data_IF_461671640766
#
_entry.id   IF_461671640766
#
_cell.length_a   1.000
_cell.length_b   1.000
_cell.length_c   1.000
_cell.angle_alpha   90.00
_cell.angle_beta   90.00
_cell.angle_gamma   90.00
#
_symmetry.space_group_name_H-M   'P 1'
#
loop_
_entity.id
_entity.type
_entity.pdbx_description
1 polymer ?
#
# COMPACT_ATOMS: atom_id res chain seq x y z
N UNK A 1 4.10 25.26 -12.85
CA UNK A 1 4.70 23.69 -12.50
C UNK A 1 3.07 23.05 -12.51
N UNK A 2 2.88 22.14 -13.38
CA UNK A 2 1.52 21.78 -13.25
C UNK A 2 1.10 20.50 -12.63
N UNK A 3 0.73 20.10 -11.29
CA UNK A 3 0.56 18.67 -10.84
C UNK A 3 0.18 17.85 -11.91
N UNK A 4 1.33 16.88 -11.90
CA UNK A 4 0.96 15.99 -12.79
C UNK A 4 0.67 14.38 -11.63
N UNK A 5 -0.82 14.75 -11.78
CA UNK A 5 -1.99 13.86 -10.93
C UNK A 5 -1.94 12.54 -11.47
N UNK A 6 -1.15 11.59 -10.66
CA UNK A 6 -1.36 10.08 -11.56
C UNK A 6 -2.07 9.76 -12.46
N UNK A 7 -2.32 9.43 -13.66
CA UNK A 7 -3.32 8.80 -14.50
C UNK A 7 -3.99 7.43 -13.55
N UNK A 8 -5.17 7.38 -13.74
CA UNK A 8 -5.29 5.60 -13.32
C UNK A 8 -5.09 5.06 -14.28
N UNK A 9 -4.21 3.79 -14.06
CA UNK A 9 -3.12 2.83 -14.68
C UNK A 9 -4.29 2.60 -15.93
N UNK A 10 -3.83 2.89 -17.18
CA UNK A 10 -3.82 2.82 -18.55
C UNK A 10 -4.24 1.08 -18.19
N UNK A 11 -5.17 0.92 -19.34
CA UNK A 11 -5.59 -0.52 -19.46
C UNK A 11 -4.24 -2.03 -20.35
N UNK A 12 -2.62 -1.09 -20.37
CA UNK A 12 -1.84 -2.26 -20.69
C UNK A 12 -1.27 -3.05 -19.97
N UNK A 13 -1.39 -3.00 -18.56
CA UNK A 13 -0.51 -3.50 -17.70
C UNK A 13 -1.27 -4.52 -16.92
N UNK A 14 -1.89 -4.94 -17.02
CA UNK A 14 -2.55 -6.23 -16.72
C UNK A 14 -1.95 -7.78 -16.42
N UNK A 15 -0.99 -7.90 -17.17
CA UNK A 15 0.24 -8.47 -17.48
C UNK A 15 1.10 -8.83 -16.01
N UNK A 16 0.97 -7.43 -15.47
CA UNK A 16 1.67 -7.73 -13.71
C UNK A 16 1.06 -7.31 -12.84
N UNK A 17 0.05 -7.85 -12.79
CA UNK A 17 -0.74 -8.18 -11.83
C UNK A 17 -0.69 -9.36 -10.91
N UNK A 18 0.27 -8.97 -9.94
CA UNK A 18 0.73 -9.60 -9.05
C UNK A 18 -1.09 -10.68 -8.25
N UNK A 19 -1.39 -11.62 -8.31
CA UNK A 19 -2.31 -12.09 -7.01
C UNK A 19 -1.13 -12.58 -5.96
N UNK A 20 -1.23 -11.59 -5.09
CA UNK A 20 -0.20 -11.35 -3.53
C UNK A 20 -1.44 -10.56 -2.76
N UNK A 21 -0.92 -10.67 -1.72
CA UNK A 21 -1.35 -10.19 -0.72
C UNK A 21 -0.91 -8.54 -0.79
N UNK A 22 0.02 -8.08 -1.26
CA UNK A 22 0.90 -6.94 -1.69
C UNK A 22 0.22 -6.13 -2.91
N UNK A 23 -0.14 -6.72 -3.88
CA UNK A 23 -0.30 -6.83 -5.13
C UNK A 23 -2.17 -6.15 -4.96
N UNK A 24 -2.56 -6.58 -3.87
CA UNK A 24 -4.02 -6.70 -3.87
C UNK A 24 -4.67 -5.28 -4.34
N UNK A 25 -3.94 -4.20 -3.83
CA UNK A 25 -4.86 -3.08 -4.06
C UNK A 25 -4.48 -2.70 -5.48
N UNK A 26 -3.86 -2.79 -6.39
CA UNK A 26 -3.53 -3.18 -7.81
C UNK A 26 -4.47 -3.72 -8.69
N UNK A 27 -4.40 -5.04 -8.28
CA UNK A 27 -5.74 -5.61 -8.32
C UNK A 27 -7.12 -5.45 -8.44
N UNK A 28 -7.35 -4.96 -7.37
CA UNK A 28 -8.89 -4.35 -6.77
C UNK A 28 -8.70 -3.04 -7.52
N UNK A 29 -8.10 -2.66 -7.44
CA UNK A 29 -8.25 -0.93 -8.90
C UNK A 29 -8.30 -1.36 -9.95
N UNK A 30 -7.63 -2.13 -10.32
CA UNK A 30 -7.99 -2.41 -12.12
C UNK A 30 -9.12 -2.89 -12.16
N UNK A 31 -9.54 -4.08 -11.53
CA UNK A 31 -10.97 -4.48 -11.78
C UNK A 31 -12.19 -4.15 -11.43
N UNK A 32 -12.25 -3.87 -10.76
CA UNK A 32 -13.23 -2.51 -9.84
C UNK A 32 -13.11 -1.13 -10.84
N UNK A 33 -12.11 -0.84 -11.48
CA UNK A 33 -12.32 -0.03 -12.44
C UNK A 33 -12.28 -0.18 -14.22
N UNK A 34 -12.39 -1.29 -14.23
CA UNK A 34 -13.06 -1.63 -16.09
C UNK A 34 -13.83 -1.54 -16.33
N UNK A 35 -13.21 -0.34 -17.42
CA UNK A 35 -14.69 0.34 -18.42
C UNK A 35 -14.93 -0.92 -19.13
N UNK A 36 -16.37 -1.25 -19.86
CA UNK A 36 -16.24 -1.94 -20.36
C UNK A 36 -16.82 -1.01 -22.19
N UNK A 37 -16.24 -1.11 -23.25
CA UNK A 37 -15.39 -2.41 -23.85
C UNK A 37 -14.00 -2.90 -23.37
N UNK A 38 -13.77 -3.52 -23.36
CA UNK A 38 -11.94 -4.26 -22.90
C UNK A 38 -11.95 -5.13 -23.93
N UNK A 39 -10.52 -4.98 -24.56
CA UNK A 39 -9.63 -6.03 -25.29
C UNK A 39 -9.60 -7.50 -25.13
N UNK A 40 -10.04 -8.42 -25.94
CA UNK A 40 -9.93 -9.83 -25.66
C UNK A 40 -8.89 -10.24 -24.73
N UNK A 41 -7.83 -10.07 -25.70
CA UNK A 41 -6.44 -10.40 -24.97
C UNK A 41 -6.12 -9.99 -23.75
N UNK A 42 -6.47 -8.94 -23.38
CA UNK A 42 -6.67 -8.21 -21.48
C UNK A 42 -7.41 -9.57 -21.13
N UNK A 43 -8.61 -9.73 -21.08
CA UNK A 43 -9.73 -10.72 -20.62
C UNK A 43 -9.66 -12.27 -20.73
N UNK A 44 -9.09 -12.93 -21.83
CA UNK A 44 -7.82 -13.53 -21.55
C UNK A 44 -7.05 -14.26 -20.44
N UNK A 45 -5.89 -13.04 -20.85
CA UNK A 45 -5.28 -13.16 -19.57
C UNK A 45 -5.68 -13.11 -18.18
N UNK A 46 -6.21 -12.00 -17.62
CA UNK A 46 -7.36 -12.00 -16.76
C UNK A 46 -8.03 -13.98 -16.00
N UNK A 47 -8.92 -13.49 -17.21
CA UNK A 47 -9.67 -14.87 -17.28
C UNK A 47 -8.49 -16.44 -16.65
N UNK A 48 -6.88 -16.61 -17.23
CA UNK A 48 -6.15 -17.20 -17.23
C UNK A 48 -5.91 -17.32 -16.14
N UNK A 49 -5.28 -15.96 -15.52
CA UNK A 49 -4.73 -15.61 -14.35
C UNK A 49 -5.63 -16.14 -12.99
N UNK A 50 -6.81 -15.66 -12.71
CA UNK A 50 -7.57 -16.12 -12.02
C UNK A 50 -7.83 -17.09 -11.92
N UNK A 51 -8.10 -18.25 -13.46
CA UNK A 51 -8.67 -19.65 -13.10
C UNK A 51 -7.39 -20.45 -12.38
N UNK A 52 -5.85 -19.94 -12.82
CA UNK A 52 -4.85 -20.50 -12.21
C UNK A 52 -5.01 -20.31 -10.82
N UNK A 53 -5.04 -19.18 -10.24
CA UNK A 53 -5.11 -19.01 -9.28
C UNK A 53 -6.09 -19.72 -8.31
N UNK A 54 -7.55 -19.82 -8.46
CA UNK A 54 -8.10 -20.43 -8.04
C UNK A 54 -8.31 -22.05 -8.01
N UNK A 55 -8.11 -22.48 -9.04
CA UNK A 55 -7.39 -24.42 -9.00
C UNK A 55 -6.35 -24.33 -7.67
N UNK A 56 -6.01 -23.12 -7.78
CA UNK A 56 -4.64 -23.46 -6.43
C UNK A 56 -5.12 -23.58 -5.26
N UNK A 57 -6.21 -23.44 -5.26
CA UNK A 57 -6.86 -22.36 -3.80
C UNK A 57 -8.08 -23.27 -3.31
N UNK A 58 -7.87 -24.00 -2.33
CA UNK A 58 -8.73 -24.59 -1.09
C UNK A 58 -10.05 -23.83 -0.60
N UNK A 59 -10.81 -23.46 -0.67
CA UNK A 59 -11.65 -22.79 -0.56
C UNK A 59 -12.44 -22.87 0.89
N UNK A 60 -12.14 -22.70 1.61
CA UNK A 60 -13.14 -22.13 3.18
C UNK A 60 -14.36 -21.90 2.53
N UNK A 61 -15.52 -21.73 3.48
CA UNK A 61 -16.73 -21.19 3.50
C UNK A 61 -16.94 -20.03 3.99
N UNK A 62 -17.37 -19.18 2.80
CA UNK A 62 -17.62 -17.63 2.94
C UNK A 62 -19.24 -16.97 2.80
N UNK A 63 -19.92 -16.25 4.01
CA UNK A 63 -21.00 -16.08 3.95
C UNK A 63 -20.61 -14.62 3.07
N UNK A 64 -20.11 -14.00 3.36
CA UNK A 64 -19.93 -12.57 2.79
C UNK A 64 -20.24 -12.30 1.58
N UNK A 65 -19.21 -13.92 0.65
CA UNK A 65 -19.37 -13.61 -1.08
C UNK A 65 -20.66 -14.07 -1.53
N UNK A 66 -20.89 -14.99 -0.52
CA UNK A 66 -22.15 -16.16 -0.72
C UNK A 66 -23.39 -14.95 -0.94
N UNK A 67 -23.64 -13.35 -0.31
CA UNK A 67 -24.81 -12.68 -0.86
C UNK A 67 -24.29 -12.06 -1.16
N UNK A 68 -23.45 -11.91 -2.26
CA UNK A 68 -22.76 -10.94 -3.18
C UNK A 68 -23.65 -11.85 -4.52
N UNK A 69 -23.16 -13.23 -4.37
CA UNK A 69 -23.27 -14.39 -5.38
C UNK A 69 -24.62 -14.55 -5.70
N UNK A 70 -25.64 -14.38 -4.88
CA UNK A 70 -27.17 -14.53 -4.68
C UNK A 70 -27.61 -13.19 -5.40
N UNK A 71 -26.51 -12.21 -5.61
CA UNK A 71 -26.98 -10.91 -6.31
C UNK A 71 -26.98 -10.69 -7.89
N UNK A 72 -26.31 -12.54 -8.61
CA UNK A 72 -25.89 -12.63 -9.58
C UNK A 72 -26.95 -13.40 -10.06
N UNK A 73 -27.85 -13.16 -10.92
CA UNK A 73 -28.59 -14.28 -11.28
C UNK A 73 -27.95 -14.54 -12.23
N UNK A 74 -27.14 -16.08 -12.34
CA UNK A 74 -26.34 -16.89 -13.25
C UNK A 74 -27.19 -17.98 -12.97
N UNK A 75 -27.55 -18.53 -14.06
CA UNK A 75 -29.07 -19.49 -14.53
C UNK A 75 -27.70 -21.07 -14.21
N UNK A 76 -26.42 -21.11 -14.61
CA UNK A 76 -25.36 -22.37 -14.82
C UNK A 76 -24.74 -22.45 -13.13
N UNK A 77 -25.23 -23.76 -12.01
CA UNK A 77 -24.69 -23.68 -11.06
C UNK A 77 -23.78 -24.26 -10.97
N UNK A 78 -22.62 -24.70 -12.51
CA UNK A 78 -20.73 -24.99 -12.39
C UNK A 78 -19.80 -23.81 -12.43
N UNK A 79 -20.76 -22.33 -12.59
CA UNK A 79 -20.22 -20.82 -12.91
C UNK A 79 -20.46 -20.38 -11.83
N UNK A 80 -21.67 -20.28 -10.96
CA UNK A 80 -21.67 -19.93 -10.25
C UNK A 80 -20.52 -20.52 -8.92
N UNK A 81 -20.79 -21.73 -8.54
CA UNK A 81 -19.53 -22.39 -7.88
C UNK A 81 -18.20 -21.44 -7.81
N UNK A 82 -17.67 -21.86 -9.11
CA UNK A 82 -16.78 -21.49 -9.86
C UNK A 82 -16.54 -19.83 -9.20
N UNK A 83 -17.68 -19.00 -9.76
CA UNK A 83 -17.66 -17.76 -9.42
C UNK A 83 -17.18 -17.47 -7.89
N UNK A 84 -18.13 -18.21 -6.75
CA UNK A 84 -17.86 -18.41 -5.17
C UNK A 84 -15.97 -18.86 -4.90
N UNK A 85 -15.59 -20.03 -5.97
CA UNK A 85 -14.38 -20.37 -5.51
C UNK A 85 -13.33 -18.98 -5.35
N UNK A 86 -13.29 -18.35 -6.83
CA UNK A 86 -13.06 -17.05 -6.78
C UNK A 86 -12.91 -15.85 -5.73
N UNK A 87 -14.32 -15.84 -5.75
CA UNK A 87 -14.69 -14.72 -4.58
C UNK A 87 -13.92 -15.03 -3.69
N UNK A 88 -14.34 -16.48 -2.73
CA UNK A 88 -13.88 -16.67 -1.87
C UNK A 88 -11.90 -16.62 -1.66
N UNK A 89 -11.22 -16.64 -2.68
CA UNK A 89 -9.62 -16.45 -2.87
C UNK A 89 -9.35 -15.27 -3.01
N UNK A 90 -10.48 -14.17 -3.04
CA UNK A 90 -9.97 -13.11 -3.02
C UNK A 90 -10.39 -12.12 -1.57
N UNK A 91 -11.07 -12.78 -1.05
CA UNK A 91 -11.72 -12.39 0.41
C UNK A 91 -10.46 -13.04 0.71
N UNK A 92 -9.99 -14.37 0.99
CA UNK A 92 -9.07 -14.51 1.90
C UNK A 92 -7.37 -13.50 1.59
N UNK A 93 -7.34 -13.74 0.26
CA UNK A 93 -5.96 -12.54 0.00
C UNK A 93 -6.55 -10.88 0.58
N UNK A 94 -7.83 -11.21 0.22
CA UNK A 94 -8.12 -9.29 1.30
C UNK A 94 -7.99 -9.28 2.21
N UNK A 95 -8.31 -10.37 3.42
CA UNK A 95 -7.88 -10.54 4.63
C UNK A 95 -6.79 -10.62 4.79
N UNK A 96 -6.03 -11.21 4.48
CA UNK A 96 -4.23 -11.44 4.24
C UNK A 96 -3.70 -9.88 4.42
N UNK A 97 -4.41 -9.15 3.10
CA UNK A 97 -3.68 -7.81 3.05
C UNK A 97 -3.99 -6.91 3.88
N UNK A 98 -5.35 -6.77 4.66
CA UNK A 98 -5.37 -6.07 6.15
C UNK A 98 -4.56 -6.42 7.00
N UNK A 99 -4.11 -7.67 7.48
CA UNK A 99 -3.59 -8.38 8.46
C UNK A 99 -2.14 -7.74 8.05
N UNK A 100 -1.52 -7.92 6.39
CA UNK A 100 0.08 -7.72 6.32
C UNK A 100 -0.22 -6.36 6.75
N UNK A 101 -1.20 -5.27 6.16
CA UNK A 101 -1.35 -3.61 6.14
C UNK A 101 -1.24 -3.23 7.33
N UNK A 102 -1.93 -3.81 8.24
CA UNK A 102 -2.26 -4.00 10.26
C UNK A 102 -0.78 -3.86 10.78
N UNK A 103 0.10 -5.09 10.28
CA UNK A 103 1.26 -5.38 11.02
C UNK A 103 2.47 -4.80 10.51
N UNK A 104 2.49 -3.62 9.26
CA UNK A 104 3.04 -2.57 9.00
C UNK A 104 2.93 -1.20 9.22
N UNK A 105 1.52 -1.39 9.78
CA UNK A 105 1.15 0.15 10.34
C UNK A 105 1.77 0.12 11.56
N UNK A 106 1.39 -0.62 12.14
CA UNK A 106 1.73 -1.22 13.91
C UNK A 106 3.82 -1.25 13.77
N UNK A 107 4.09 -1.76 13.37
CA UNK A 107 5.58 -1.67 12.88
C UNK A 107 5.93 0.49 12.83
N UNK A 108 5.34 0.68 11.51
CA UNK A 108 5.81 1.99 11.21
C UNK A 108 5.58 2.68 12.44
N UNK A 109 4.41 2.99 13.27
CA UNK A 109 4.13 3.97 14.09
C UNK A 109 5.35 3.34 15.24
N UNK A 110 5.41 1.63 15.76
CA UNK A 110 6.57 1.45 16.87
C UNK A 110 7.59 2.14 16.56
N UNK A 111 8.46 2.46 15.37
CA UNK A 111 9.42 2.92 14.68
C UNK A 111 9.47 4.80 15.20
N UNK A 112 8.76 5.11 14.97
CA UNK A 112 8.02 6.32 15.11
C UNK A 112 8.10 6.98 16.25
N UNK A 113 7.80 6.16 17.35
CA UNK A 113 7.54 6.40 18.60
C UNK A 113 8.40 6.24 19.19
N UNK A 114 10.05 5.20 18.97
CA UNK A 114 11.12 5.15 19.11
C UNK A 114 12.34 6.32 18.80
N UNK A 115 11.62 6.59 17.60
CA UNK A 115 12.64 7.68 16.92
C UNK A 115 12.15 9.22 17.82
N UNK A 116 10.98 9.16 17.89
CA UNK A 116 10.44 10.13 19.18
C UNK A 116 10.81 9.89 20.53
N UNK A 117 11.00 9.02 21.04
CA UNK A 117 11.39 8.79 22.29
C UNK A 117 13.01 9.18 22.59
N UNK A 118 13.50 8.45 21.59
CA UNK A 118 15.15 8.78 20.98
C UNK A 118 15.56 10.64 20.88
N UNK A 119 14.49 11.19 20.15
CA UNK A 119 14.91 12.95 20.18
C UNK A 119 14.39 13.45 21.34
N UNK A 120 13.54 12.78 21.92
CA UNK A 120 13.13 13.67 23.37
C UNK A 120 14.56 13.45 24.48
N UNK A 121 14.92 12.02 24.58
CA UNK A 121 16.23 12.12 24.67
C UNK A 121 17.55 12.72 24.98
N UNK A 122 17.58 12.83 23.72
CA UNK A 122 18.79 13.53 23.05
C UNK A 122 18.71 15.10 23.38
N UNK A 123 17.42 15.41 22.98
CA UNK A 123 17.29 17.06 23.71
C UNK A 123 17.50 17.41 24.87
N UNK A 124 16.58 16.97 25.87
CA UNK A 124 17.33 16.35 27.35
C UNK A 124 17.91 16.66 27.76
N UNK A 125 19.34 15.80 27.72
CA UNK A 125 20.56 15.36 27.42
C UNK A 125 21.57 16.55 27.50
N UNK A 126 21.08 16.93 25.72
CA UNK A 126 21.77 17.76 24.95
C UNK A 126 21.99 19.23 26.17
N UNK A 127 20.37 19.55 25.97
CA UNK A 127 20.02 20.72 27.04
C UNK A 127 20.99 21.06 28.46
N UNK A 128 20.90 19.64 29.07
CA UNK A 128 21.67 19.77 30.51
C UNK A 128 23.29 19.72 30.37
N UNK A 129 23.73 18.89 29.19
CA UNK A 129 25.12 19.20 29.18
C UNK A 129 25.55 20.39 28.70
N UNK A 130 24.76 21.12 27.80
CA UNK A 130 24.69 22.59 27.37
C UNK A 130 24.84 23.42 28.29
N UNK A 131 24.34 22.96 29.63
CA UNK A 131 23.94 24.16 30.99
C UNK A 131 24.93 23.51 31.37
N UNK A 132 25.40 22.91 31.74
CA UNK A 132 26.89 21.95 32.45
C UNK A 132 27.72 22.77 32.35
N UNK A 133 27.96 22.82 30.41
CA UNK A 133 29.39 23.38 30.20
C UNK A 133 29.03 24.43 30.41
N UNK A 134 28.00 25.17 30.33
CA UNK A 134 28.21 27.16 30.45
C UNK A 134 28.39 27.33 31.93
N UNK A 135 28.07 26.15 33.01
CA UNK A 135 28.38 26.77 34.08
C UNK A 135 30.01 26.32 34.34
N UNK A 136 30.34 25.44 34.03
CA UNK A 136 32.06 25.02 33.98
C UNK A 136 32.70 26.19 33.48
N UNK A 137 32.08 26.69 32.24
CA UNK A 137 32.58 27.74 32.03
C UNK A 137 32.62 29.15 32.33
N UNK A 138 31.75 29.46 32.90
CA UNK A 138 31.42 30.77 34.15
C UNK A 138 32.45 30.26 35.16
N UNK A 139 32.61 29.03 35.33
CA UNK A 139 33.59 29.26 37.03
C UNK A 139 34.69 29.76 36.73
N UNK A 140 35.41 29.33 34.94
CA UNK A 140 36.85 29.26 34.68
C UNK A 140 36.45 30.93 34.16
N UNK A 141 35.13 31.58 34.27
CA UNK A 141 36.06 32.80 34.34
C UNK A 141 35.96 33.63 35.48
N UNK A 142 35.23 33.33 36.13
CA UNK A 142 35.00 33.22 37.99
C UNK A 142 36.31 33.63 38.30
N UNK A 143 37.08 32.07 38.27
CA UNK A 143 38.30 31.47 39.56
C UNK A 143 39.99 32.19 38.98
N UNK A 144 40.12 33.01 37.92
CA UNK A 144 40.68 33.24 37.32
C UNK A 144 42.09 32.32 36.71
N UNK A 145 42.24 31.00 37.98
CA UNK A 145 43.54 29.75 37.21
C UNK A 145 42.70 28.64 37.59
N UNK A 146 41.80 28.61 36.52
CA UNK A 146 41.15 26.94 36.56
C UNK A 146 41.99 25.73 36.58
N UNK A 147 42.11 24.74 37.61
CA UNK A 147 42.85 23.65 37.17
C UNK A 147 42.34 23.02 35.82
N UNK A 148 43.59 22.14 35.44
CA UNK A 148 43.16 21.55 34.58
C UNK A 148 41.73 20.20 34.03
N UNK A 149 41.80 19.88 35.10
CA UNK A 149 40.11 19.23 35.72
C UNK A 149 39.52 19.92 35.15
N UNK A 150 38.95 21.12 35.29
CA UNK A 150 37.87 21.97 34.73
C UNK A 150 37.67 22.51 33.27
N UNK A 151 38.98 22.09 32.68
CA UNK A 151 39.20 22.44 31.27
C UNK A 151 38.74 21.20 30.37
N UNK A 152 38.85 20.32 30.29
CA UNK A 152 38.51 18.99 30.32
C UNK A 152 37.29 18.69 30.72
N UNK A 153 36.75 18.71 31.94
CA UNK A 153 35.23 18.80 32.00
C UNK A 153 34.65 19.37 31.12
N UNK A 154 34.47 20.48 30.60
CA UNK A 154 34.20 21.69 29.71
C UNK A 154 33.87 21.16 28.26
N UNK A 155 35.29 20.64 28.52
CA UNK A 155 35.51 20.22 26.46
C UNK A 155 34.93 18.77 26.68
N UNK A 156 35.01 17.62 27.36
CA UNK A 156 34.27 16.78 27.32
C UNK A 156 32.63 16.91 26.90
N UNK A 157 31.93 17.70 28.07
CA UNK A 157 30.78 18.57 27.92
C UNK A 157 30.16 18.78 26.34
N UNK A 158 30.87 19.59 25.89
CA UNK A 158 31.30 20.02 24.52
C UNK A 158 31.44 19.08 23.54
N UNK A 159 32.42 17.89 23.74
CA UNK A 159 31.97 16.76 22.88
C UNK A 159 30.61 16.29 22.70
N UNK A 160 30.39 16.08 24.30
CA UNK A 160 28.81 14.92 23.82
C UNK A 160 27.53 16.17 23.94
N UNK A 161 27.58 17.36 23.80
CA UNK A 161 26.46 18.09 23.49
C UNK A 161 26.48 18.32 22.22
N UNK A 162 27.64 18.47 21.45
CA UNK A 162 28.11 18.45 19.54
C UNK A 162 27.40 16.73 19.37
N UNK A 163 27.61 16.16 19.93
CA UNK A 163 26.90 14.35 19.44
C UNK A 163 25.79 14.28 19.54
N UNK A 164 25.49 15.02 20.95
CA UNK A 164 23.48 14.85 20.44
C UNK A 164 22.74 16.21 19.64
N UNK A 165 23.54 16.72 19.75
CA UNK A 165 23.30 18.31 18.38
C UNK A 165 23.08 17.53 16.90
N UNK A 166 24.37 16.84 16.49
CA UNK A 166 24.63 16.43 15.16
C UNK A 166 23.32 14.67 15.07
N UNK A 167 23.48 14.02 16.28
CA UNK A 167 22.34 13.36 15.69
C UNK A 167 20.60 13.69 15.51
N UNK A 168 20.18 14.59 16.07
CA UNK A 168 18.58 15.91 15.81
C UNK A 168 18.17 15.34 14.43
N UNK A 169 19.31 15.58 12.99
CA UNK A 169 18.88 16.29 11.63
C UNK A 169 18.70 14.30 11.25
N UNK A 170 19.71 13.83 11.73
CA UNK A 170 19.68 12.01 11.11
C UNK A 170 18.05 11.30 11.97
N UNK A 171 17.83 11.49 13.35
CA UNK A 171 16.28 11.27 13.30
C UNK A 171 15.66 11.88 12.86
N UNK A 172 15.39 13.31 12.30
CA UNK A 172 14.54 14.30 11.79
C UNK A 172 14.63 13.37 10.73
N UNK A 173 15.14 12.99 9.73
CA UNK A 173 15.47 11.94 8.01
C UNK A 173 14.94 11.04 8.43
N UNK A 174 15.26 10.12 9.28
CA UNK A 174 14.55 8.59 9.28
C UNK A 174 12.49 8.95 9.99
N UNK A 175 12.51 9.57 10.98
CA UNK A 175 11.08 10.21 11.10
C UNK A 175 10.25 10.27 9.90
N UNK A 176 10.75 11.41 8.65
CA UNK A 176 10.17 12.21 7.68
C UNK A 176 9.88 10.72 6.69
N UNK A 177 10.71 9.74 6.94
CA UNK A 177 10.97 8.83 5.87
C UNK A 177 9.63 7.59 6.68
N UNK A 178 10.00 7.31 7.36
CA UNK A 178 8.63 6.06 8.17
C UNK A 178 7.43 6.93 8.13
N UNK A 179 7.13 8.42 8.61
CA UNK A 179 6.04 8.99 8.41
C UNK A 179 5.72 8.89 6.74
N UNK A 180 6.43 8.73 5.67
CA UNK A 180 6.06 8.44 4.59
C UNK A 180 5.57 7.12 3.78
N UNK A 181 6.75 6.14 4.16
CA UNK A 181 5.77 5.01 4.36
C UNK A 181 4.95 4.23 5.08
N UNK A 182 4.37 4.84 5.93
CA UNK A 182 3.09 4.81 6.60
C UNK A 182 2.35 5.56 6.32
N UNK A 183 2.30 6.83 5.40
CA UNK A 183 1.13 7.40 4.71
C UNK A 183 0.81 6.72 3.23
N UNK A 184 1.71 6.24 2.67
CA UNK A 184 1.63 4.99 1.50
C UNK A 184 1.02 3.78 1.86
N UNK A 185 1.16 3.46 3.02
CA UNK A 185 0.71 2.07 3.40
C UNK A 185 -0.66 2.26 3.56
N UNK A 186 -1.27 3.25 3.94
CA UNK A 186 -2.20 4.06 4.50
C UNK A 186 -3.15 4.03 3.19
N UNK A 187 -2.80 4.86 2.04
CA UNK A 187 -2.88 5.11 0.70
C UNK A 187 -3.67 3.77 -0.25
N UNK A 188 -2.27 2.96 0.13
CA UNK A 188 -2.94 1.19 -0.68
C UNK A 188 -3.72 0.38 0.14
N UNK A 189 -4.11 0.79 1.07
CA UNK A 189 -4.80 0.05 1.92
C UNK A 189 -6.52 0.13 1.30
N UNK A 190 -6.35 -1.02 0.91
CA UNK A 190 -8.55 -1.22 0.82
C UNK A 190 -8.92 -1.63 2.07
N UNK A 191 -10.17 -1.17 2.63
CA UNK A 191 -10.39 -0.89 4.02
C UNK A 191 -12.04 -1.82 3.72
N UNK A 192 -12.36 -1.29 2.98
CA UNK A 192 -14.12 -2.15 2.63
C UNK A 192 -13.93 -2.18 0.90
N UNK A 193 -13.83 -3.30 0.44
CA UNK A 193 -14.13 -3.81 -0.94
C UNK A 193 -15.70 -4.08 -1.14
N UNK A 194 -15.80 -3.21 -2.63
CA UNK A 194 -17.04 -3.13 -2.63
C UNK A 194 -17.38 -4.97 -3.58
N UNK A 195 -17.44 -5.63 -2.75
CA UNK A 195 -18.21 -6.98 -3.60
C UNK A 195 -18.85 -7.42 -4.29
N UNK A 196 -20.13 -6.60 -4.55
CA UNK A 196 -20.72 -6.80 -5.51
C UNK A 196 -20.56 -5.84 -6.93
N UNK A 197 -19.57 -5.17 -6.95
CA UNK A 197 -19.17 -5.09 -7.76
C UNK A 197 -17.99 -5.27 -8.45
N UNK A 198 -17.19 -5.89 -7.58
CA UNK A 198 -15.98 -6.71 -8.48
C UNK A 198 -16.89 -8.24 -8.73
N UNK A 199 -17.62 -8.98 -7.95
CA UNK A 199 -18.36 -9.91 -8.49
C UNK A 199 -18.91 -9.68 -9.95
N UNK A 200 -19.30 -8.53 -10.18
CA UNK A 200 -20.45 -8.25 -11.53
C UNK A 200 -19.19 -8.17 -12.48
N UNK A 201 -18.23 -7.00 -12.24
CA UNK A 201 -17.29 -7.24 -13.13
C UNK A 201 -16.21 -8.70 -13.40
N UNK A 202 -16.16 -9.64 -12.27
CA UNK A 202 -16.04 -10.60 -12.60
C UNK A 202 -16.28 -11.64 -13.07
N UNK A 203 -17.91 -11.31 -13.41
CA UNK A 203 -19.11 -12.15 -13.98
C UNK A 203 -18.96 -12.19 -15.72
N UNK A 204 -18.76 -10.62 -15.88
CA UNK A 204 -18.81 -10.28 -17.28
C UNK A 204 -17.12 -10.91 -17.61
N UNK A 205 -16.20 -10.33 -16.95
CA UNK A 205 -14.91 -10.88 -17.75
C UNK A 205 -14.57 -12.37 -17.91
N UNK A 206 -15.42 -13.51 -17.01
CA UNK A 206 -15.23 -14.46 -17.01
C UNK A 206 -16.43 -15.01 -17.73
N UNK A 207 -17.35 -14.37 -18.45
CA UNK A 207 -18.21 -14.41 -20.08
C UNK A 207 -19.22 -15.09 -18.82
N UNK A 208 -19.48 -15.41 -17.62
CA UNK A 208 -21.06 -15.91 -16.99
C UNK A 208 -22.50 -15.00 -17.45
N UNK A 209 -22.01 -13.65 -17.36
CA UNK A 209 -23.10 -13.54 -17.65
C UNK A 209 -22.86 -12.57 -19.18
N UNK A 210 -24.31 -12.59 -20.28
CA UNK A 210 -24.34 -11.85 -21.33
C UNK A 210 -24.53 -10.49 -21.13
N UNK A 211 -23.85 -9.38 -21.77
CA UNK A 211 -24.68 -8.29 -21.66
C UNK A 211 -25.24 -7.99 -22.45
N UNK A 212 -26.54 -7.63 -22.14
CA UNK A 212 -28.04 -7.87 -22.93
C UNK A 212 -28.07 -6.42 -24.26
N UNK A 213 -27.17 -6.01 -24.76
CA UNK A 213 -27.21 -4.77 -25.71
C UNK A 213 -25.87 -4.34 -26.16
N UNK A 214 -24.82 -4.35 -25.19
CA UNK A 214 -23.80 -4.01 -25.56
C UNK A 214 -22.27 -5.11 -26.14
N UNK A 215 -21.65 -4.51 -26.87
CA UNK A 215 -20.46 -5.41 -27.52
C UNK A 215 -19.32 -4.92 -26.09
N UNK A 216 -19.51 -5.98 -25.44
CA UNK A 216 -18.36 -5.64 -24.21
C UNK A 216 -16.82 -5.94 -24.66
N UNK A 217 -16.55 -6.78 -25.85
CA UNK A 217 -14.94 -7.29 -26.12
C UNK A 217 -15.12 -6.83 -27.40
N UNK A 218 -13.45 -5.85 -27.41
CA UNK A 218 -13.27 -5.49 -28.89
C UNK A 218 -12.30 -6.42 -29.33
N UNK A 219 -12.62 -7.07 -30.80
CA UNK A 219 -11.74 -7.61 -31.53
C UNK A 219 -11.04 -6.73 -32.23
N UNK A 220 -9.32 -6.84 -31.93
CA UNK A 220 -8.45 -6.03 -32.67
C UNK A 220 -8.46 -6.62 -33.69
N UNK A 221 -9.09 -6.14 -35.11
CA UNK A 221 -9.18 -6.93 -36.31
C UNK A 221 -10.23 -6.10 -37.17
N UNK A 222 -11.50 -5.38 -36.76
CA UNK A 222 -12.39 -4.59 -37.24
C UNK A 222 -12.08 -3.58 -37.93
N UNK A 223 -10.94 -2.98 -38.00
CA UNK A 223 -11.11 -1.64 -38.79
C UNK A 223 -11.18 -1.94 -40.36
N UNK A 224 -12.39 -1.54 -40.94
CA UNK A 224 -12.41 -1.27 -42.08
C UNK A 224 -12.64 -2.36 -42.91
N UNK A 225 -13.89 -2.95 -42.87
CA UNK A 225 -14.41 -4.40 -43.73
C UNK A 225 -15.81 -3.67 -44.59
N UNK A 226 -15.71 -2.18 -44.78
CA UNK A 226 -16.82 -1.84 -46.29
C UNK A 226 -17.42 -2.86 -47.33
N UNK A 227 -18.08 -3.42 -47.00
CA UNK A 227 -18.75 -4.23 -48.02
C UNK A 227 -18.90 -3.05 -49.34
N UNK A 228 -18.64 -3.24 -50.66
CA UNK A 228 -19.48 -2.37 -51.64
C UNK A 228 -20.31 -3.05 -51.80
N UNK A 229 -21.52 -2.46 -52.05
CA UNK A 229 -22.87 -2.73 -52.51
C UNK A 229 -22.30 -2.84 -53.67
N UNK A 230 -22.87 -4.14 -54.43
CA UNK A 230 -23.67 -4.07 -55.53
C UNK A 230 -25.00 -4.95 -55.77
#
# INVERSE_FOLDING_TARGET
MADEKPAPATAGDLSRLALTPEGFHDFHGAVAGLRFPIEVAQVLELRYLINQAADAFAAPPDAETAAALESLALDNQRHRERLRQVLAMLHDLHSRHIAASTGGENRLRAELTKIGRARAHSIRYGLIFLFAAAGCGGAWFWLGDPGWTVKLAALGLMLLTWDYLRSLPVLKRQARKSALELDELLRRRVTTPDWKTLAHSLALVLGYKQPGATEVFRVEGEADGGLPKR
#
